data_IF_517586327233
#
_entry.id   IF_517586327233
#
_cell.length_a   1.000
_cell.length_b   1.000
_cell.length_c   1.000
_cell.angle_alpha   90.00
_cell.angle_beta   90.00
_cell.angle_gamma   90.00
#
_symmetry.space_group_name_H-M   'P 1'
#
loop_
_entity.id
_entity.type
_entity.pdbx_description
1 polymer ?
#
# COMPACT_ATOMS: atom_id res chain seq x y z
N UNK A 1 1.02 -15.58 -0.41
CA UNK A 1 1.27 -14.87 -1.40
C UNK A 1 2.60 -14.24 -2.30
N UNK A 2 2.67 -14.44 -3.64
CA UNK A 2 3.65 -13.86 -4.18
C UNK A 2 4.04 -12.22 -3.88
N UNK A 3 5.03 -11.58 -4.06
CA UNK A 3 5.17 -10.35 -4.19
C UNK A 3 4.09 -9.49 -5.72
N UNK A 4 4.48 -10.33 -6.79
CA UNK A 4 4.04 -10.58 -8.07
C UNK A 4 2.36 -10.60 -7.96
N UNK A 5 1.94 -11.09 -6.90
CA UNK A 5 0.13 -11.35 -6.95
C UNK A 5 0.05 -9.89 -6.01
N UNK A 6 0.41 -9.17 -4.98
CA UNK A 6 0.35 -8.11 -4.34
C UNK A 6 0.36 -6.96 -5.07
N UNK A 7 1.26 -6.72 -6.39
CA UNK A 7 1.41 -6.47 -7.24
C UNK A 7 0.77 -6.06 -8.27
N UNK A 8 -0.33 -6.83 -8.27
CA UNK A 8 -0.90 -6.97 -9.05
C UNK A 8 -2.33 -6.44 -8.36
N UNK A 9 -2.80 -6.98 -7.60
CA UNK A 9 -3.67 -6.36 -6.41
C UNK A 9 -3.84 -4.94 -6.11
N UNK A 10 -2.49 -3.97 -6.35
CA UNK A 10 -1.95 -2.86 -5.65
C UNK A 10 -2.02 -2.12 -6.84
N UNK A 11 -1.81 -2.49 -8.02
CA UNK A 11 -2.01 -1.77 -9.17
C UNK A 11 -0.16 -0.94 -9.03
N UNK A 12 0.97 -1.95 -8.48
CA UNK A 12 1.76 -1.12 -7.79
C UNK A 12 3.10 -2.04 -8.37
N UNK A 13 4.38 -1.54 -8.77
CA UNK A 13 5.13 -1.86 -9.23
C UNK A 13 6.04 -3.35 -8.17
N UNK A 14 6.51 -3.93 -8.48
CA UNK A 14 7.38 -5.05 -7.39
C UNK A 14 8.47 -4.63 -6.58
N UNK A 15 9.18 -3.72 -6.84
CA UNK A 15 10.04 -2.65 -5.90
C UNK A 15 9.53 -1.67 -4.89
N UNK A 16 7.66 -1.47 -5.24
CA UNK A 16 6.80 -0.69 -4.32
C UNK A 16 6.38 -1.71 -3.62
N UNK A 17 6.21 -2.47 -4.08
CA UNK A 17 5.54 -4.09 -2.45
C UNK A 17 6.38 -4.27 -2.02
N UNK A 18 8.03 -4.39 -2.23
CA UNK A 18 9.08 -4.06 -1.47
C UNK A 18 9.19 -3.44 -0.53
N UNK A 19 8.97 -2.37 -0.68
CA UNK A 19 9.17 -1.05 -0.16
C UNK A 19 8.00 -1.11 1.04
N UNK A 20 6.68 -1.13 0.67
CA UNK A 20 5.30 -1.75 1.30
C UNK A 20 5.45 -2.53 2.84
N UNK A 21 6.20 -3.65 2.15
CA UNK A 21 6.50 -5.18 2.65
C UNK A 21 7.28 -5.05 3.89
N UNK A 22 8.21 -4.23 3.97
CA UNK A 22 9.73 -3.95 4.24
C UNK A 22 9.20 -2.37 5.48
N UNK A 23 8.04 -1.89 5.30
CA UNK A 23 7.56 -0.81 6.21
C UNK A 23 8.11 0.06 5.80
N UNK A 24 8.59 1.00 4.61
CA UNK A 24 9.61 2.05 3.98
C UNK A 24 8.21 3.06 3.39
N UNK A 25 7.72 3.02 4.58
CA UNK A 25 6.32 3.88 4.45
C UNK A 25 6.54 5.32 4.05
N UNK A 26 7.46 5.98 4.74
CA UNK A 26 7.71 7.77 3.80
C UNK A 26 8.65 7.53 2.48
N UNK A 27 8.52 6.39 1.64
CA UNK A 27 8.39 6.31 0.41
C UNK A 27 7.29 6.58 -0.51
N UNK A 28 6.06 6.69 0.82
CA UNK A 28 4.66 7.03 -0.13
C UNK A 28 4.08 8.20 0.44
N UNK A 29 3.26 8.88 -0.10
CA UNK A 29 2.42 10.03 0.18
C UNK A 29 1.54 8.99 0.72
N UNK A 30 0.84 10.00 1.90
CA UNK A 30 -0.70 9.40 2.19
C UNK A 30 -1.65 8.60 1.55
N UNK A 31 -1.57 9.45 0.36
CA UNK A 31 -2.63 8.76 -0.46
C UNK A 31 -2.43 7.84 -1.38
N UNK A 32 -1.08 7.78 -1.42
CA UNK A 32 -0.51 6.27 -1.97
C UNK A 32 -1.59 5.02 -1.14
N UNK A 33 -0.64 5.33 0.17
CA UNK A 33 -1.06 4.34 1.38
C UNK A 33 -2.37 3.91 1.57
N UNK A 34 -3.20 4.89 1.78
CA UNK A 34 -4.53 5.08 1.63
C UNK A 34 -5.32 4.13 0.95
N UNK A 35 -5.02 4.55 -0.92
CA UNK A 35 -5.44 4.03 -2.07
C UNK A 35 -5.12 2.49 -1.35
N UNK A 36 -3.98 2.18 -1.55
CA UNK A 36 -3.65 0.67 -1.34
C UNK A 36 -4.66 -0.29 -0.04
N UNK A 37 -4.49 0.57 0.57
CA UNK A 37 -5.44 -0.37 2.18
C UNK A 37 -6.91 -0.11 1.58
N UNK A 38 -7.86 0.94 0.57
CA UNK A 38 -9.19 0.70 -0.22
C UNK A 38 -9.02 -0.27 -1.33
N UNK A 39 -7.71 -0.67 -1.98
CA UNK A 39 -7.64 -1.16 -2.86
C UNK A 39 -7.87 -3.17 -2.70
N UNK A 40 -7.28 -3.50 -0.96
CA UNK A 40 -7.80 -4.76 -0.23
C UNK A 40 -9.07 -4.53 0.15
N UNK A 41 -10.05 -3.87 0.13
CA UNK A 41 -11.02 -3.58 0.88
C UNK A 41 -10.70 -3.04 2.24
N UNK A 42 -10.14 -2.76 3.11
CA UNK A 42 -9.84 -1.66 4.32
C UNK A 42 -10.65 -0.30 3.92
N UNK A 43 -11.29 -0.67 5.08
CA UNK A 43 -12.03 1.27 5.22
C UNK A 43 -10.93 1.88 6.29
N UNK A 44 -10.13 3.06 5.67
CA UNK A 44 -9.45 3.88 6.26
C UNK A 44 -9.99 5.00 7.20
N UNK A 45 -9.78 4.91 8.24
CA UNK A 45 -10.34 6.20 8.83
C UNK A 45 -9.46 7.48 9.61
N UNK A 46 -9.25 8.31 9.66
CA UNK A 46 -8.29 9.61 9.17
C UNK A 46 -8.82 10.17 10.33
N UNK A 47 -7.73 10.34 12.05
CA UNK A 47 -8.46 11.40 13.22
C UNK A 47 -7.36 12.05 13.32
N UNK A 48 -7.46 13.36 13.15
CA UNK A 48 -7.21 14.35 13.08
C UNK A 48 -7.21 15.10 14.89
N UNK A 49 -6.44 15.14 16.01
CA UNK A 49 -6.82 15.98 17.02
C UNK A 49 -6.12 17.39 17.44
#
# INVERSE_FOLDING_TARGET
MKQADVATVLHISRPRVSDVVNKKTSKFTIDSLVNMLNRIGKSVQVSVG
#
